data_IF_442024754884
#
_entry.id   IF_442024754884
#
_cell.length_a   1.000
_cell.length_b   1.000
_cell.length_c   1.000
_cell.angle_alpha   90.00
_cell.angle_beta   90.00
_cell.angle_gamma   90.00
#
_symmetry.space_group_name_H-M   'P 1'
#
loop_
_entity.id
_entity.type
_entity.pdbx_description
1 polymer ?
#
# COMPACT_ATOMS: atom_id res chain seq x y z
N UNK A 1 -8.88 22.40 -17.77
CA UNK A 1 -9.63 21.30 -18.01
C UNK A 1 -10.68 21.33 -16.58
N UNK A 2 -12.33 21.47 -16.67
CA UNK A 2 -13.16 21.53 -16.12
C UNK A 2 -13.46 20.77 -15.06
N UNK A 3 -13.05 21.20 -13.11
CA UNK A 3 -12.86 19.89 -12.42
C UNK A 3 -13.96 18.91 -12.85
N UNK A 4 -13.67 17.82 -12.54
CA UNK A 4 -14.94 16.39 -12.73
C UNK A 4 -15.66 16.37 -11.04
N UNK A 5 -16.74 17.22 -11.33
CA UNK A 5 -17.47 17.27 -9.77
C UNK A 5 -17.85 15.42 -9.54
N UNK A 6 -17.34 15.27 -8.99
CA UNK A 6 -17.54 13.80 -8.52
C UNK A 6 -19.03 13.46 -7.41
N UNK A 7 -20.20 13.75 -8.05
CA UNK A 7 -21.31 13.49 -7.22
C UNK A 7 -21.24 12.39 -5.67
N UNK A 8 -20.97 13.12 -4.70
CA UNK A 8 -20.82 12.76 -3.55
C UNK A 8 -22.17 12.07 -2.96
N UNK A 9 -22.08 10.96 -3.26
CA UNK A 9 -23.50 10.01 -2.77
C UNK A 9 -23.82 10.53 -1.31
N UNK A 10 -24.50 10.97 -0.59
CA UNK A 10 -24.27 11.18 0.74
C UNK A 10 -24.35 10.24 1.51
N UNK A 11 -23.27 9.86 2.15
CA UNK A 11 -23.31 9.14 3.26
C UNK A 11 -24.63 8.44 4.56
N UNK A 12 -25.05 7.69 3.67
CA UNK A 12 -26.44 6.78 4.55
C UNK A 12 -25.57 6.36 5.90
N UNK A 13 -25.76 7.23 6.68
CA UNK A 13 -25.41 7.37 8.44
C UNK A 13 -26.83 6.64 8.39
N UNK A 14 -26.46 5.43 8.75
CA UNK A 14 -28.12 4.65 9.53
C UNK A 14 -29.23 5.37 10.31
N UNK A 15 -30.35 5.03 9.87
CA UNK A 15 -31.60 5.84 10.45
C UNK A 15 -31.13 6.66 11.46
N UNK A 16 -30.47 6.38 12.62
CA UNK A 16 -30.21 6.71 13.80
C UNK A 16 -28.94 7.14 13.96
N UNK A 17 -28.04 8.30 14.44
CA UNK A 17 -26.98 8.45 14.59
C UNK A 17 -26.37 8.05 15.79
N UNK A 18 -25.44 6.72 16.24
CA UNK A 18 -24.58 6.31 16.95
C UNK A 18 -23.35 6.69 17.65
N UNK A 19 -22.95 6.82 18.75
CA UNK A 19 -21.64 6.55 19.10
C UNK A 19 -21.57 5.10 18.70
N UNK A 20 -19.72 5.05 18.43
CA UNK A 20 -19.39 3.88 18.49
C UNK A 20 -18.90 3.52 19.58
N UNK A 21 -19.48 2.01 19.82
CA UNK A 21 -19.15 1.50 21.43
C UNK A 21 -18.13 0.27 21.11
N UNK A 22 -16.55 0.60 21.09
CA UNK A 22 -15.63 -0.19 21.27
C UNK A 22 -15.35 -1.45 22.34
N UNK A 23 -16.43 -1.09 23.43
CA UNK A 23 -16.58 -2.67 24.48
C UNK A 23 -17.76 -3.22 24.16
N UNK A 24 -18.72 -3.60 22.69
CA UNK A 24 -18.75 -4.17 22.12
C UNK A 24 -18.98 -4.08 20.76
N UNK A 25 -17.78 -5.49 20.33
CA UNK A 25 -17.53 -5.67 19.04
C UNK A 25 -18.70 -6.57 18.09
N UNK A 26 -18.91 -6.46 17.00
CA UNK A 26 -19.80 -7.25 16.20
C UNK A 26 -18.06 -7.91 15.76
N UNK A 27 -17.17 -7.64 15.39
CA UNK A 27 -16.15 -8.35 14.71
C UNK A 27 -15.00 -7.87 15.43
N UNK A 28 -13.89 -8.73 16.50
CA UNK A 28 -13.22 -9.16 16.93
C UNK A 28 -11.90 -8.32 16.25
N UNK A 29 -11.78 -8.73 14.63
CA UNK A 29 -11.23 -8.44 13.91
C UNK A 29 -10.63 -6.75 13.80
N UNK A 30 -11.62 -6.20 13.66
CA UNK A 30 -11.93 -4.70 13.63
C UNK A 30 -11.18 -3.95 14.57
N UNK A 31 -10.75 -4.55 15.66
CA UNK A 31 -10.03 -3.87 17.05
C UNK A 31 -8.73 -4.02 16.95
N UNK A 32 -8.28 -5.72 16.85
CA UNK A 32 -7.34 -6.01 16.50
C UNK A 32 -6.28 -5.26 14.94
N UNK A 33 -6.77 -5.25 14.44
CA UNK A 33 -6.46 -4.28 13.25
C UNK A 33 -6.14 -2.57 13.75
N UNK A 34 -7.43 -2.40 14.51
CA UNK A 34 -7.33 -0.81 14.77
C UNK A 34 -6.16 -0.75 15.42
N UNK A 35 -5.64 -1.81 16.84
CA UNK A 35 -5.11 -1.38 17.41
C UNK A 35 -3.37 -1.82 16.82
N UNK A 36 -3.40 -2.69 15.84
CA UNK A 36 -1.84 -2.71 15.02
C UNK A 36 -2.02 -1.38 14.37
N UNK A 37 -2.92 -1.01 13.53
CA UNK A 37 -2.34 0.23 12.77
C UNK A 37 -2.02 1.34 13.94
N UNK A 38 -3.12 1.69 14.56
CA UNK A 38 -2.61 2.87 15.61
C UNK A 38 -1.43 2.68 16.15
N UNK A 39 -0.98 1.52 17.06
CA UNK A 39 0.12 1.12 18.13
C UNK A 39 1.36 1.19 16.73
N UNK A 40 1.31 1.04 15.24
CA UNK A 40 2.61 1.36 14.52
C UNK A 40 1.85 2.72 13.74
N UNK A 41 1.70 3.75 13.88
CA UNK A 41 1.67 4.94 13.89
C UNK A 41 3.26 5.65 13.81
N UNK A 42 3.30 5.98 12.64
CA UNK A 42 4.64 6.78 12.39
C UNK A 42 4.76 8.04 11.72
N UNK A 43 5.74 8.74 11.46
CA UNK A 43 5.44 9.95 10.73
C UNK A 43 7.35 10.08 9.97
N UNK A 44 7.47 10.62 8.31
CA UNK A 44 8.87 10.24 7.94
C UNK A 44 9.75 11.23 8.70
N UNK A 45 9.73 12.26 9.02
CA UNK A 45 10.91 12.92 9.82
C UNK A 45 11.47 12.17 11.33
N UNK A 46 10.96 11.30 11.21
CA UNK A 46 11.23 10.44 12.21
C UNK A 46 12.51 9.19 11.71
N UNK A 47 13.03 9.19 10.73
CA UNK A 47 13.87 8.70 10.32
C UNK A 47 14.84 9.40 9.36
N UNK A 48 15.84 9.22 9.37
CA UNK A 48 17.33 10.23 8.95
C UNK A 48 17.30 10.07 8.02
N UNK A 49 16.82 10.36 6.73
CA UNK A 49 17.00 10.19 5.25
C UNK A 49 18.08 10.96 4.84
N UNK A 50 18.57 12.04 5.64
CA UNK A 50 19.87 12.78 4.98
C UNK A 50 21.21 12.09 5.66
N UNK A 51 21.14 11.07 6.05
CA UNK A 51 22.10 9.57 5.82
C UNK A 51 22.45 9.19 4.49
N UNK A 52 21.39 9.47 3.51
CA UNK A 52 21.39 8.58 2.36
C UNK A 52 22.10 9.62 1.51
N UNK A 53 22.52 10.68 1.67
CA UNK A 53 23.23 12.17 1.09
C UNK A 53 24.38 11.58 0.20
N UNK A 54 25.40 10.91 1.13
CA UNK A 54 26.84 10.33 0.13
C UNK A 54 26.46 8.84 -0.47
N UNK A 55 25.36 7.95 -0.41
CA UNK A 55 25.09 7.22 -1.22
C UNK A 55 24.39 7.77 -2.52
N UNK A 56 23.26 8.66 -2.45
CA UNK A 56 22.50 9.09 -3.27
C UNK A 56 23.75 10.03 -4.50
N UNK A 57 24.93 10.62 -3.99
CA UNK A 57 25.92 10.88 -4.62
C UNK A 57 27.04 10.04 -5.52
N UNK A 58 26.57 8.86 -5.00
CA UNK A 58 27.20 8.03 -5.79
C UNK A 58 26.61 7.10 -6.50
N UNK A 59 25.17 7.36 -6.60
CA UNK A 59 24.49 6.43 -7.75
C UNK A 59 24.89 7.06 -9.10
N UNK A 60 24.24 6.56 -10.18
CA UNK A 60 24.11 6.86 -11.62
C UNK A 60 22.89 7.37 -12.18
N UNK A 61 23.25 7.99 -12.72
CA UNK A 61 22.00 9.10 -13.36
C UNK A 61 20.41 7.57 -14.08
N UNK A 62 20.99 6.62 -14.30
CA UNK A 62 19.84 5.92 -14.58
C UNK A 62 19.45 5.23 -12.94
N UNK A 63 20.04 4.95 -12.18
CA UNK A 63 19.85 5.14 -10.88
C UNK A 63 18.91 5.99 -10.50
N UNK A 64 19.27 7.29 -10.70
CA UNK A 64 18.80 8.44 -10.02
C UNK A 64 17.13 8.45 -10.75
N UNK A 65 16.84 8.75 -11.91
CA UNK A 65 16.19 8.62 -12.94
C UNK A 65 15.15 7.64 -12.26
N UNK A 66 15.69 6.42 -12.12
CA UNK A 66 14.59 4.95 -11.49
C UNK A 66 13.97 5.30 -10.29
N UNK A 67 15.24 5.45 -9.41
CA UNK A 67 14.16 5.82 -7.94
C UNK A 67 13.20 7.04 -8.19
N UNK A 68 13.47 8.21 -8.62
CA UNK A 68 12.40 8.87 -8.62
C UNK A 68 11.53 9.17 -9.73
N UNK A 69 11.01 8.13 -10.54
CA UNK A 69 10.37 7.56 -11.25
C UNK A 69 9.34 6.30 -10.31
N UNK A 70 9.94 5.52 -9.72
CA UNK A 70 9.71 5.01 -8.91
C UNK A 70 8.56 5.42 -8.15
N UNK A 71 9.59 6.19 -7.13
CA UNK A 71 8.61 7.02 -5.72
C UNK A 71 7.65 7.87 -6.33
N UNK A 72 7.70 8.38 -7.60
CA UNK A 72 6.79 9.08 -7.85
C UNK A 72 5.72 8.33 -8.35
N UNK A 73 5.80 7.28 -9.24
CA UNK A 73 4.29 6.13 -8.61
C UNK A 73 3.68 5.80 -7.92
N UNK A 74 4.74 5.21 -6.78
CA UNK A 74 4.47 5.03 -5.74
C UNK A 74 3.74 5.89 -5.35
N UNK A 75 3.76 7.47 -5.07
CA UNK A 75 3.32 8.55 -4.28
C UNK A 75 1.77 8.40 -4.96
N UNK A 76 1.62 8.29 -6.59
CA UNK A 76 0.05 8.70 -7.46
C UNK A 76 -0.54 7.66 -6.68
N UNK A 77 0.08 6.58 -6.28
CA UNK A 77 -1.07 4.84 -6.08
C UNK A 77 -1.60 5.68 -4.70
N UNK A 78 -0.48 5.89 -3.49
CA UNK A 78 -0.97 6.21 -2.04
C UNK A 78 -1.86 7.59 -2.20
N UNK A 79 -1.90 8.88 -3.10
CA UNK A 79 -2.63 9.60 -3.90
C UNK A 79 -4.05 9.25 -3.59
N UNK A 80 -4.00 7.90 -4.54
CA UNK A 80 -5.37 7.31 -5.17
C UNK A 80 -6.29 6.80 -4.28
N UNK A 81 -5.41 5.95 -3.24
CA UNK A 81 -5.79 5.15 -2.18
C UNK A 81 -6.14 5.94 -0.65
N UNK A 82 -5.59 6.79 -0.55
CA UNK A 82 -5.86 7.82 0.43
C UNK A 82 -6.96 8.71 -0.25
N UNK A 83 -7.46 9.36 -1.21
CA UNK A 83 -8.00 10.60 -1.72
C UNK A 83 -9.69 9.61 -2.08
N UNK A 84 -9.69 8.50 -2.34
CA UNK A 84 -10.51 7.80 -2.99
C UNK A 84 -10.90 6.35 -2.65
N UNK A 85 -9.93 5.88 -2.92
CA UNK A 85 -9.64 3.89 -2.17
C UNK A 85 -10.58 3.79 -0.94
N UNK A 86 -9.74 3.72 -0.27
CA UNK A 86 -9.91 3.73 0.73
C UNK A 86 -11.49 4.66 1.79
N UNK A 87 -11.45 5.45 1.35
CA UNK A 87 -12.38 6.30 1.52
C UNK A 87 -13.78 5.90 0.60
N UNK A 88 -14.00 5.46 -0.23
CA UNK A 88 -15.12 4.93 -1.18
C UNK A 88 -15.20 3.26 -0.32
N UNK A 89 -14.68 2.63 0.38
CA UNK A 89 -15.18 1.65 1.22
C UNK A 89 -15.42 1.59 2.51
N UNK A 90 -15.56 3.15 2.79
CA UNK A 90 -16.20 3.05 4.13
C UNK A 90 -18.02 3.01 3.79
N UNK A 91 -18.16 3.80 2.99
CA UNK A 91 -19.76 3.39 2.98
C UNK A 91 -20.28 1.81 2.57
N UNK A 92 -19.25 1.18 2.42
CA UNK A 92 -19.49 -0.37 2.51
C UNK A 92 -19.11 -1.13 3.58
N UNK A 93 -19.11 -0.65 4.61
CA UNK A 93 -18.77 -0.93 6.08
C UNK A 93 -19.63 -1.74 6.57
N UNK A 94 -19.64 -2.65 7.34
CA UNK A 94 -20.33 -3.50 7.95
C UNK A 94 -20.88 -3.23 9.29
N UNK A 95 -19.91 -2.52 9.98
CA UNK A 95 -19.41 -2.15 10.94
C UNK A 95 -19.18 -0.94 11.62
N UNK A 96 -19.57 -0.10 12.47
CA UNK A 96 -19.05 1.08 12.79
C UNK A 96 -17.03 1.12 12.82
N UNK A 97 -16.61 -0.16 13.46
CA UNK A 97 -16.16 -0.14 13.84
C UNK A 97 -14.60 -0.06 12.33
N UNK A 98 -15.25 -1.50 11.39
CA UNK A 98 -14.68 -1.44 10.23
C UNK A 98 -14.43 -0.27 9.03
N UNK A 99 -16.02 1.16 9.60
CA UNK A 99 -15.40 2.44 8.89
C UNK A 99 -14.33 2.76 9.74
N UNK A 100 -14.27 3.03 11.15
CA UNK A 100 -13.04 3.48 11.89
C UNK A 100 -11.42 2.93 11.27
N UNK A 101 -11.35 1.99 11.00
CA UNK A 101 -9.93 1.07 10.20
C UNK A 101 -9.68 1.63 8.83
N UNK A 102 -10.90 2.10 7.86
CA UNK A 102 -10.86 2.66 6.99
C UNK A 102 -10.55 3.99 6.73
N UNK A 103 -11.16 4.89 7.50
CA UNK A 103 -10.10 6.16 8.18
C UNK A 103 -9.17 5.82 8.68
N UNK A 104 -8.44 5.50 9.14
CA UNK A 104 -7.33 5.01 9.28
C UNK A 104 -6.46 4.60 8.73
N UNK A 105 -7.00 3.77 7.33
CA UNK A 105 -5.75 3.51 6.22
C UNK A 105 -5.75 4.61 5.38
N UNK A 106 -7.16 5.67 5.24
CA UNK A 106 -7.35 6.60 4.57
C UNK A 106 -6.17 7.96 4.83
N UNK A 107 -5.83 7.55 6.38
CA UNK A 107 -4.72 8.56 6.98
C UNK A 107 -3.45 8.19 6.75
N UNK A 108 -2.88 7.18 6.55
CA UNK A 108 -1.53 6.47 6.91
C UNK A 108 -1.62 6.44 5.35
N UNK A 109 -2.15 6.47 4.24
CA UNK A 109 -2.00 6.49 2.98
C UNK A 109 -1.39 8.06 2.44
N UNK A 110 -1.55 8.86 3.35
CA UNK A 110 -1.40 10.62 2.88
C UNK A 110 -0.13 10.66 3.92
N UNK A 111 -0.02 9.65 4.76
CA UNK A 111 1.53 9.49 5.93
C UNK A 111 3.03 8.98 4.42
N UNK A 112 2.28 7.75 3.49
CA UNK A 112 2.71 7.21 2.96
C UNK A 112 2.92 8.33 1.96
N UNK A 113 2.19 9.10 1.29
CA UNK A 113 2.53 10.15 0.07
C UNK A 113 3.63 11.36 0.27
N UNK A 114 3.64 11.46 1.75
CA UNK A 114 4.24 12.54 2.22
C UNK A 114 5.34 12.18 2.33
N UNK A 115 5.74 11.03 2.57
CA UNK A 115 6.73 10.25 3.09
C UNK A 115 7.99 10.55 1.65
N UNK A 116 7.75 10.03 0.50
CA UNK A 116 8.05 9.83 -0.81
C UNK A 116 8.92 11.78 -1.21
N UNK A 117 7.99 12.92 -0.62
CA UNK A 117 7.81 14.19 -0.75
C UNK A 117 9.45 14.75 0.27
N UNK A 118 9.38 13.78 1.07
CA UNK A 118 10.26 13.94 2.38
C UNK A 118 11.63 13.38 1.86
N UNK A 119 11.53 12.19 1.04
CA UNK A 119 12.61 11.95 0.88
C UNK A 119 13.44 12.56 -0.41
N UNK A 120 12.53 13.17 -1.99
CA UNK A 120 12.61 13.79 -2.75
C UNK A 120 13.42 15.42 -2.05
N UNK A 121 13.01 15.71 -1.43
CA UNK A 121 13.36 17.37 -0.85
C UNK A 121 14.13 16.99 -0.30
N UNK A 122 14.88 15.81 0.57
CA UNK A 122 16.31 15.93 0.86
C UNK A 122 17.43 15.59 0.39
N UNK A 123 17.28 14.75 -1.00
CA UNK A 123 18.40 14.09 -2.03
C UNK A 123 17.92 14.60 -3.49
N UNK A 124 17.01 15.42 -3.71
CA UNK A 124 17.04 15.88 -4.80
C UNK A 124 16.84 17.42 -5.03
N UNK A 125 17.15 18.23 -6.13
CA UNK A 125 17.16 19.28 -6.50
C UNK A 125 15.36 19.83 -6.70
N UNK A 126 14.42 21.32 -6.37
CA UNK A 126 13.57 21.24 -7.00
C UNK A 126 12.75 20.68 -8.49
N UNK A 127 14.73 21.22 -9.63
CA UNK A 127 13.82 20.80 -11.28
C UNK A 127 13.88 19.15 -11.29
N UNK A 128 14.62 18.71 -10.24
CA UNK A 128 14.55 16.90 -10.40
C UNK A 128 12.82 16.63 -9.89
N UNK A 129 12.74 17.07 -8.73
CA UNK A 129 11.40 16.93 -8.28
C UNK A 129 10.10 17.33 -9.33
N UNK A 130 10.17 18.24 -9.74
CA UNK A 130 9.14 18.96 -10.75
C UNK A 130 9.17 18.04 -11.88
N UNK A 131 10.50 17.38 -12.54
CA UNK A 131 10.41 16.53 -13.84
C UNK A 131 10.31 14.77 -13.69
N UNK A 132 9.86 14.62 -12.25
CA UNK A 132 9.36 13.47 -11.32
C UNK A 132 8.33 13.18 -11.81
N UNK A 133 7.68 14.17 -11.44
CA UNK A 133 6.21 14.48 -11.05
C UNK A 133 5.44 14.53 -12.43
N UNK A 134 6.21 15.38 -13.48
CA UNK A 134 5.56 15.53 -14.77
C UNK A 134 5.53 14.11 -15.47
N UNK A 135 6.42 13.26 -15.00
CA UNK A 135 6.94 12.24 -15.61
C UNK A 135 5.59 11.30 -15.26
N UNK A 136 5.22 11.39 -14.16
CA UNK A 136 4.28 10.60 -13.85
C UNK A 136 2.46 10.77 -13.95
N UNK A 137 2.42 12.04 -14.49
CA UNK A 137 1.39 12.70 -14.82
C UNK A 137 1.68 11.99 -16.59
N UNK A 138 2.23 11.79 -17.28
CA UNK A 138 2.03 11.80 -18.62
C UNK A 138 2.80 10.13 -18.88
N UNK A 139 3.23 9.47 -17.56
CA UNK A 139 3.46 7.82 -18.16
C UNK A 139 2.71 7.13 -18.35
N UNK A 140 1.90 6.18 -19.70
CA UNK A 140 0.91 5.66 -19.97
C UNK A 140 0.35 4.70 -19.25
N UNK A 141 1.29 3.73 -18.79
CA UNK A 141 1.19 2.71 -18.17
C UNK A 141 0.68 2.97 -16.90
N UNK A 142 1.32 4.09 -15.90
CA UNK A 142 1.09 4.42 -14.74
C UNK A 142 -0.42 5.09 -14.14
N UNK A 143 -0.48 5.77 -15.61
CA UNK A 143 -1.99 6.34 -15.79
C UNK A 143 -2.69 5.08 -15.95
N UNK A 144 -2.65 4.06 -16.79
CA UNK A 144 -3.52 3.59 -17.23
C UNK A 144 -3.76 2.34 -15.73
N UNK A 145 -3.31 2.03 -15.27
CA UNK A 145 -3.58 1.33 -13.60
C UNK A 145 -4.28 2.27 -12.49
N UNK A 146 -3.90 3.69 -12.99
CA UNK A 146 -4.57 4.48 -12.11
C UNK A 146 -6.19 4.40 -12.09
N UNK A 147 -6.52 4.52 -13.68
CA UNK A 147 -7.35 4.61 -14.16
C UNK A 147 -8.52 3.57 -13.61
N UNK A 148 -8.14 2.27 -14.36
CA UNK A 148 -8.31 1.09 -13.65
C UNK A 148 -9.04 0.78 -12.29
N UNK A 149 -8.09 1.07 -11.60
CA UNK A 149 -8.75 1.11 -9.74
C UNK A 149 -9.62 2.16 -9.65
N UNK A 150 -9.68 3.27 -10.42
CA UNK A 150 -10.93 4.56 -9.66
C UNK A 150 -11.54 3.96 -10.32
N UNK A 151 -11.96 3.46 -12.00
CA UNK A 151 -13.34 2.74 -12.35
C UNK A 151 -13.52 2.35 -11.61
N UNK A 152 -12.86 0.94 -10.18
CA UNK A 152 -13.90 0.19 -9.67
C UNK A 152 -14.37 0.95 -8.00
N UNK A 153 -13.22 2.18 -8.02
CA UNK A 153 -13.73 2.71 -6.98
C UNK A 153 -14.97 3.40 -6.68
N UNK A 154 -15.14 4.38 -8.16
CA UNK A 154 -16.41 4.84 -8.32
C UNK A 154 -17.38 3.76 -8.62
N UNK A 155 -17.13 2.62 -8.90
CA UNK A 155 -18.28 1.61 -9.31
C UNK A 155 -19.55 1.73 -8.02
N UNK A 156 -19.88 1.04 -8.86
CA UNK A 156 -21.36 0.72 -7.86
C UNK A 156 -21.19 -0.76 -7.47
N UNK A 157 -20.58 -1.80 -7.36
CA UNK A 157 -20.30 -3.13 -6.49
C UNK A 157 -19.25 -2.88 -5.43
N UNK A 158 -19.70 -2.86 -4.26
CA UNK A 158 -19.05 -3.27 -3.05
C UNK A 158 -17.38 -3.94 -2.96
N UNK A 159 -17.93 -5.44 -3.72
CA UNK A 159 -17.28 -6.22 -3.87
C UNK A 159 -16.00 -5.89 -4.78
N UNK A 160 -16.24 -5.74 -5.53
CA UNK A 160 -15.54 -5.54 -7.12
C UNK A 160 -14.39 -3.92 -6.69
N UNK A 161 -15.04 -3.25 -5.52
CA UNK A 161 -14.17 -1.95 -5.24
C UNK A 161 -13.03 -2.49 -4.01
N UNK A 162 -13.09 -3.55 -3.11
CA UNK A 162 -12.47 -4.51 -2.30
C UNK A 162 -11.29 -5.30 -2.77
N UNK A 163 -11.98 -5.93 -3.62
CA UNK A 163 -10.88 -6.62 -4.68
C UNK A 163 -9.95 -5.53 -5.25
N UNK A 164 -10.14 -4.60 -6.07
CA UNK A 164 -9.80 -3.57 -6.68
C UNK A 164 -8.48 -3.00 -5.83
N UNK A 165 -8.82 -2.37 -4.58
CA UNK A 165 -8.42 -1.79 -3.23
C UNK A 165 -7.17 -3.29 -2.86
N UNK A 166 -7.77 -4.69 -2.72
CA UNK A 166 -6.55 -5.49 -2.37
C UNK A 166 -5.41 -5.55 -3.59
N UNK A 167 -5.99 -5.60 -4.34
CA UNK A 167 -5.02 -5.72 -5.70
C UNK A 167 -4.14 -4.32 -5.37
N UNK A 168 -4.50 -3.26 -5.37
CA UNK A 168 -3.78 -1.85 -5.13
C UNK A 168 -2.47 -2.34 -4.21
N UNK A 169 -3.03 -2.56 -2.70
CA UNK A 169 -2.60 -2.63 -1.40
C UNK A 169 -1.56 -3.64 -1.50
N UNK A 170 -1.68 -5.37 -2.10
CA UNK A 170 -1.03 -6.46 -2.20
C UNK A 170 -0.23 -6.55 -3.08
N UNK A 171 -0.48 -5.97 -4.21
CA UNK A 171 0.20 -6.28 -5.62
C UNK A 171 0.85 -4.91 -6.36
N UNK A 172 -0.35 -3.88 -6.88
CA UNK A 172 0.42 -2.69 -7.53
C UNK A 172 1.60 -1.96 -6.73
N UNK A 173 1.57 -2.26 -6.10
CA UNK A 173 2.80 -1.12 -5.28
C UNK A 173 4.01 -1.83 -5.22
N UNK A 174 3.90 -3.32 -5.20
CA UNK A 174 5.20 -4.04 -5.09
C UNK A 174 6.09 -4.04 -6.33
N UNK A 175 5.86 -3.65 -8.31
CA UNK A 175 6.88 -2.79 -8.80
C UNK A 175 7.74 -1.85 -8.34
N UNK A 176 7.13 -1.44 -7.48
CA UNK A 176 7.83 -0.38 -6.64
C UNK A 176 8.69 -0.38 -5.41
N UNK A 177 8.26 -1.25 -4.33
CA UNK A 177 8.49 -1.33 -3.27
C UNK A 177 9.72 -2.59 -3.76
N UNK A 178 10.28 -3.40 -4.64
CA UNK A 178 11.04 -3.90 -5.10
C UNK A 178 13.26 -3.26 -5.02
N UNK A 179 12.54 -1.80 -6.11
CA UNK A 179 14.14 -1.33 -5.89
C UNK A 179 14.31 -0.87 -4.66
N UNK A 180 13.89 0.07 -3.73
CA UNK A 180 14.41 0.25 -2.34
C UNK A 180 14.93 -0.74 -1.24
N UNK A 181 14.26 -1.96 -1.81
CA UNK A 181 14.71 -3.68 -1.23
C UNK A 181 16.33 -3.59 -2.17
N UNK A 182 15.92 -4.05 -3.06
CA UNK A 182 17.47 -4.34 -3.52
C UNK A 182 18.50 -2.88 -3.30
N UNK A 183 18.22 -1.59 -3.35
CA UNK A 183 19.19 -0.62 -3.24
C UNK A 183 19.72 -1.07 -1.24
N UNK A 184 18.88 -1.60 -0.47
CA UNK A 184 19.19 -2.10 0.81
C UNK A 184 19.93 -3.00 0.93
N UNK A 185 19.47 -4.06 0.39
CA UNK A 185 20.32 -5.28 0.41
C UNK A 185 22.47 -5.04 -0.36
N UNK A 186 22.26 -3.96 -1.05
CA UNK A 186 23.39 -3.60 -1.67
C UNK A 186 24.18 -2.40 -1.11
N UNK A 187 23.46 -2.00 0.56
CA UNK A 187 23.55 -0.88 1.50
C UNK A 187 23.96 0.19 0.60
N UNK A 188 22.76 0.57 0.03
CA UNK A 188 22.57 1.66 -0.48
C UNK A 188 21.11 2.31 -0.39
N UNK A 189 21.01 3.67 -0.23
CA UNK A 189 19.97 4.12 0.66
C UNK A 189 19.06 3.46 1.27
N UNK A 190 20.15 3.25 2.81
CA UNK A 190 19.24 2.38 3.87
C UNK A 190 18.26 2.94 4.35
N UNK A 191 18.28 3.93 4.83
CA UNK A 191 17.27 5.22 5.98
C UNK A 191 16.57 5.03 4.87
N UNK A 192 16.15 5.78 3.80
CA UNK A 192 15.19 5.08 2.57
C UNK A 192 14.59 4.14 2.38
N UNK A 193 15.35 3.23 2.41
CA UNK A 193 14.58 1.76 2.38
C UNK A 193 13.78 1.60 4.20
N UNK A 194 14.23 2.65 4.88
CA UNK A 194 13.44 2.22 6.42
C UNK A 194 12.19 2.72 6.24
N UNK A 195 12.30 4.06 5.68
CA UNK A 195 10.73 4.63 5.49
C UNK A 195 9.91 3.57 4.91
N UNK A 196 10.33 2.87 3.53
CA UNK A 196 9.54 2.54 2.59
C UNK A 196 9.15 1.14 3.50
N UNK A 197 10.25 0.23 4.14
CA UNK A 197 9.85 -1.13 5.28
C UNK A 197 8.68 -0.59 6.30
N UNK A 198 8.34 1.21 6.20
CA UNK A 198 7.65 1.47 7.29
C UNK A 198 6.17 1.49 6.21
N UNK A 199 6.09 1.76 5.37
CA UNK A 199 5.10 1.79 4.36
C UNK A 199 4.62 0.15 4.10
N UNK A 200 5.14 -0.71 3.57
CA UNK A 200 5.30 -2.06 3.06
C UNK A 200 4.87 -2.84 4.61
N UNK A 201 4.99 -2.62 5.60
CA UNK A 201 4.35 -2.70 7.08
C UNK A 201 3.03 -2.81 7.25
N UNK A 202 2.55 -1.24 6.65
CA UNK A 202 1.17 -0.75 6.38
C UNK A 202 0.56 -1.05 5.87
N UNK A 203 1.06 -1.94 4.49
CA UNK A 203 0.20 -1.93 3.52
C UNK A 203 -0.23 -3.67 3.75
N UNK A 204 0.69 -4.22 4.43
CA UNK A 204 0.47 -5.34 4.26
C UNK A 204 -0.76 -5.93 5.31
N UNK A 205 -0.83 -4.73 6.56
CA UNK A 205 -2.29 -5.19 7.11
C UNK A 205 -3.18 -4.48 6.26
N UNK A 206 -2.98 -3.29 5.73
CA UNK A 206 -4.16 -3.03 4.97
C UNK A 206 -4.63 -4.22 3.47
N UNK A 207 -4.20 -3.97 2.67
CA UNK A 207 -4.66 -5.42 1.87
C UNK A 207 -5.28 -6.51 2.53
N UNK A 208 -4.42 -7.22 3.80
CA UNK A 208 -5.07 -8.17 4.50
C UNK A 208 -6.51 -8.17 5.17
N UNK A 209 -6.81 -6.65 5.66
CA UNK A 209 -7.85 -6.72 6.48
C UNK A 209 -8.54 -6.54 5.27
N UNK A 210 -8.77 -5.54 4.50
CA UNK A 210 -9.70 -5.47 3.01
C UNK A 210 -10.17 -6.37 2.65
N UNK A 211 -8.94 -7.60 2.24
CA UNK A 211 -9.45 -8.90 1.68
C UNK A 211 -10.23 -9.94 3.01
N UNK A 212 -9.78 -9.60 4.08
CA UNK A 212 -10.79 -10.36 4.99
C UNK A 212 -12.22 -9.94 4.92
N UNK A 213 -12.34 -8.46 4.90
CA UNK A 213 -13.73 -8.06 4.39
C UNK A 213 -14.36 -8.62 3.55
N UNK A 214 -13.80 -8.40 2.41
CA UNK A 214 -14.47 -9.19 1.21
C UNK A 214 -14.34 -10.40 1.48
N UNK A 215 -14.06 -11.75 1.80
CA UNK A 215 -14.30 -13.11 2.50
C UNK A 215 -15.41 -12.88 2.82
N UNK A 216 -15.52 -12.19 4.07
CA UNK A 216 -16.63 -11.57 5.29
C UNK A 216 -18.26 -11.44 4.39
N UNK A 217 -17.62 -10.44 3.70
CA UNK A 217 -19.00 -9.67 2.87
C UNK A 217 -19.53 -11.30 1.39
N UNK A 218 -18.86 -11.64 0.86
CA UNK A 218 -19.04 -12.45 0.07
C UNK A 218 -19.48 -13.72 0.49
N UNK A 219 -19.18 -14.15 1.52
CA UNK A 219 -19.86 -15.49 2.30
C UNK A 219 -21.58 -15.49 2.22
N UNK A 220 -21.76 -14.16 2.45
CA UNK A 220 -23.58 -14.41 2.45
C UNK A 220 -24.26 -14.35 0.89
N UNK A 221 -23.74 -14.53 -0.46
CA UNK A 221 -23.62 -14.90 -2.15
C UNK A 221 -24.17 -16.00 -1.82
N UNK A 222 -24.98 -16.49 -3.19
CA UNK A 222 -25.10 -17.06 -3.60
C UNK A 222 -23.78 -18.03 -4.34
N UNK A 223 -23.53 -19.45 -4.78
CA UNK A 223 -22.64 -19.97 -5.31
C UNK A 223 -22.04 -19.31 -6.86
N UNK A 224 -23.10 -19.13 -7.30
CA UNK A 224 -23.43 -18.23 -8.75
C UNK A 224 -22.43 -16.94 -8.92
N UNK A 225 -22.79 -16.32 -8.02
CA UNK A 225 -22.14 -15.07 -7.37
C UNK A 225 -20.60 -14.88 -7.33
N UNK A 226 -20.71 -15.98 -5.89
CA UNK A 226 -19.22 -16.28 -5.61
C UNK A 226 -18.10 -16.27 -7.04
N UNK A 227 -18.51 -17.09 -7.86
CA UNK A 227 -17.82 -17.69 -8.59
C UNK A 227 -17.80 -15.97 -9.89
N UNK A 228 -18.65 -15.94 -10.37
CA UNK A 228 -18.74 -14.16 -11.08
C UNK A 228 -17.99 -13.70 -10.23
N UNK A 229 -17.67 -13.26 -9.08
CA UNK A 229 -16.23 -12.39 -8.12
C UNK A 229 -15.21 -13.07 -8.40
N UNK A 230 -14.98 -14.51 -8.53
CA UNK A 230 -13.80 -14.71 -8.58
C UNK A 230 -13.48 -14.85 -10.40
N UNK A 231 -14.20 -15.28 -11.03
CA UNK A 231 -13.40 -14.75 -12.32
C UNK A 231 -13.07 -13.61 -12.57
N UNK A 232 -14.20 -12.85 -12.36
CA UNK A 232 -13.71 -11.22 -12.18
C UNK A 232 -12.59 -11.00 -11.66
N UNK A 233 -12.04 -11.47 -10.49
CA UNK A 233 -10.81 -11.03 -9.92
C UNK A 233 -9.86 -11.63 -10.31
N UNK A 234 -9.45 -13.07 -10.80
CA UNK A 234 -8.56 -13.29 -11.74
C UNK A 234 -8.26 -12.42 -13.13
N UNK A 235 -9.60 -12.47 -14.14
CA UNK A 235 -9.15 -11.05 -15.09
C UNK A 235 -8.78 -9.78 -14.40
N UNK A 236 -9.15 -9.08 -13.67
CA UNK A 236 -8.92 -7.91 -13.12
C UNK A 236 -7.14 -8.21 -12.91
N UNK A 237 -6.82 -8.95 -12.21
CA UNK A 237 -5.21 -9.55 -11.75
C UNK A 237 -4.54 -9.59 -13.06
N UNK A 238 -4.99 -10.14 -14.30
CA UNK A 238 -4.55 -10.69 -15.17
C UNK A 238 -4.52 -9.14 -16.23
N UNK A 239 -5.54 -8.50 -16.17
CA UNK A 239 -5.60 -7.04 -16.75
C UNK A 239 -4.51 -5.89 -16.12
N UNK A 240 -4.08 -6.14 -14.99
CA UNK A 240 -2.97 -5.22 -13.92
C UNK A 240 -1.99 -5.79 -14.03
N UNK A 241 -1.78 -7.12 -14.25
CA UNK A 241 -0.53 -8.05 -14.19
C UNK A 241 0.31 -7.41 -15.81
N UNK A 242 -0.39 -7.91 -17.03
CA UNK A 242 0.02 -7.25 -18.46
C UNK A 242 0.30 -5.98 -18.24
N UNK A 243 0.22 -5.46 -17.89
CA UNK A 243 0.45 -3.37 -17.85
C UNK A 243 1.40 -3.28 -16.52
N UNK A 244 1.91 -4.13 -15.54
CA UNK A 244 2.14 -4.14 -14.85
C UNK A 244 3.99 -4.67 -15.51
N UNK A 245 3.65 -5.39 -16.26
CA UNK A 245 5.14 -6.09 -16.90
C UNK A 245 5.15 -5.09 -18.01
N UNK A 246 4.68 -4.14 -18.57
CA UNK A 246 5.02 -3.14 -19.39
C UNK A 246 5.63 -2.09 -18.85
N UNK A 247 4.99 -1.46 -17.55
CA UNK A 247 5.16 -0.78 -16.55
C UNK A 247 6.79 -1.18 -16.50
N UNK A 248 7.01 -2.19 -15.51
CA UNK A 248 8.35 -2.90 -14.91
C UNK A 248 9.48 -2.89 -16.17
N UNK A 249 9.30 -2.76 -17.37
CA UNK A 249 9.95 -3.21 -18.43
C UNK A 249 10.57 -1.79 -18.78
N UNK A 250 9.69 -0.87 -19.05
CA UNK A 250 9.59 0.55 -18.86
C UNK A 250 10.69 0.99 -18.34
N UNK A 251 10.56 0.95 -16.99
CA UNK A 251 11.78 1.00 -15.64
C UNK A 251 12.52 0.56 -15.38
N UNK A 252 13.01 -0.71 -15.38
CA UNK A 252 13.38 -1.21 -15.32
C UNK A 252 14.97 -2.01 -16.12
N UNK A 253 15.01 -2.10 -17.62
CA UNK A 253 15.71 -2.74 -18.47
C UNK A 253 16.76 -1.98 -18.46
N UNK A 254 17.00 -0.69 -18.27
CA UNK A 254 18.03 0.01 -18.37
C UNK A 254 19.22 -0.46 -16.92
N UNK A 255 18.92 -0.72 -16.03
CA UNK A 255 19.66 -1.15 -14.68
C UNK A 255 19.42 -2.79 -14.92
N UNK A 256 18.92 -3.39 -15.47
CA UNK A 256 19.04 -5.01 -15.62
C UNK A 256 18.26 -5.64 -14.56
N UNK A 257 17.05 -4.97 -14.16
CA UNK A 257 16.52 -5.42 -12.92
C UNK A 257 14.83 -6.05 -13.19
N UNK A 258 14.44 -6.22 -14.28
CA UNK A 258 13.10 -6.53 -15.02
C UNK A 258 12.64 -7.60 -14.39
N UNK A 259 13.32 -9.04 -15.29
CA UNK A 259 13.06 -10.42 -14.68
C UNK A 259 13.05 -10.31 -13.01
N UNK A 260 13.19 -9.90 -12.74
CA UNK A 260 13.34 -10.23 -10.81
C UNK A 260 12.45 -9.40 -10.53
N UNK A 261 12.06 -8.23 -11.10
CA UNK A 261 10.77 -7.40 -10.50
C UNK A 261 9.94 -7.80 -11.41
N UNK A 262 9.82 -8.62 -12.17
CA UNK A 262 8.19 -9.55 -13.28
C UNK A 262 8.23 -10.55 -11.65
N UNK A 263 9.46 -11.46 -11.07
CA UNK A 263 8.91 -12.72 -10.20
C UNK A 263 8.47 -11.81 -9.35
N UNK A 264 8.62 -10.84 -8.84
CA UNK A 264 8.83 -10.39 -7.30
C UNK A 264 6.96 -10.07 -7.63
N UNK A 265 6.68 -9.54 -8.70
CA UNK A 265 5.28 -9.02 -8.92
C UNK A 265 4.16 -10.23 -8.97
N UNK A 266 4.44 -11.39 -9.54
CA UNK A 266 4.00 -12.84 -9.59
C UNK A 266 4.03 -13.14 -8.40
N UNK A 267 4.71 -13.12 -7.37
CA UNK A 267 4.95 -13.34 -5.95
C UNK A 267 3.53 -12.76 -5.54
N UNK A 268 3.68 -11.52 -5.45
CA UNK A 268 2.92 -10.67 -4.44
C UNK A 268 1.41 -10.84 -5.48
N UNK A 269 1.10 -10.80 -6.51
CA UNK A 269 -0.01 -11.39 -7.05
C UNK A 269 -0.46 -12.65 -6.18
N UNK A 270 -0.33 -13.53 -6.44
CA UNK A 270 -0.37 -14.58 -5.07
C UNK A 270 -0.47 -14.52 -4.13
N UNK A 271 0.13 -13.47 -3.18
CA UNK A 271 -0.21 -13.16 -2.12
C UNK A 271 -1.26 -12.11 -2.31
N UNK A 272 -1.78 -11.36 -2.85
CA UNK A 272 -3.46 -10.76 -3.16
C UNK A 272 -4.38 -11.51 -3.26
N UNK A 273 -4.50 -12.78 -4.16
CA UNK A 273 -5.13 -13.56 -4.26
C UNK A 273 -5.67 -14.40 -3.12
N UNK A 274 -4.40 -14.97 -2.07
CA UNK A 274 -4.22 -15.42 -1.00
C UNK A 274 -5.43 -14.51 -0.14
N UNK A 275 -5.12 -13.31 0.52
CA UNK A 275 -6.13 -11.60 0.77
C UNK A 275 -7.23 -11.94 0.62
N UNK A 276 -7.59 -12.06 -0.77
CA UNK A 276 -8.88 -12.36 -1.02
C UNK A 276 -9.52 -14.07 -0.90
N UNK A 277 -8.84 -14.83 -0.56
CA UNK A 277 -9.45 -15.93 -0.19
C UNK A 277 -9.03 -16.87 -1.58
N UNK A 278 -8.62 -17.01 -2.51
CA UNK A 278 -8.40 -17.43 -3.72
C UNK A 278 -6.93 -18.12 -4.13
N UNK A 279 -6.84 -19.16 -4.78
CA UNK A 279 -5.83 -19.53 -5.10
C UNK A 279 -4.85 -18.95 -6.28
N UNK A 280 -3.52 -19.52 -6.05
CA UNK A 280 -2.29 -18.66 -6.43
C UNK A 280 -2.63 -19.08 -8.33
N UNK A 281 -2.80 -17.88 -8.27
CA UNK A 281 -2.80 -18.11 -10.45
C UNK A 281 -1.79 -18.19 -10.82
N UNK A 282 0.18 -17.82 -10.35
CA UNK A 282 1.64 -18.03 -10.98
C UNK A 282 1.93 -18.97 -9.97
N UNK A 283 2.42 -20.15 -10.81
CA UNK A 283 3.34 -21.39 -10.83
C UNK A 283 3.96 -20.82 -9.46
N UNK A 284 4.72 -21.63 -8.70
CA UNK A 284 6.04 -21.21 -8.10
C UNK A 284 7.33 -21.21 -8.36
N UNK A 285 7.16 -22.03 -9.38
CA UNK A 285 8.99 -21.86 -10.10
C UNK A 285 8.92 -20.82 -10.74
N UNK A 286 8.18 -19.60 -11.23
CA UNK A 286 7.76 -18.82 -11.76
C UNK A 286 7.79 -17.45 -10.74
N UNK A 287 7.50 -17.70 -9.32
CA UNK A 287 7.72 -16.68 -8.77
C UNK A 287 9.22 -16.79 -7.29
N UNK A 288 9.71 -17.42 -8.08
CA UNK A 288 10.82 -17.48 -7.10
C UNK A 288 11.91 -15.96 -7.10
N UNK A 289 11.51 -15.76 -5.85
CA UNK A 289 12.05 -14.27 -5.90
C UNK A 289 13.85 -14.40 -4.96
N UNK A 290 14.35 -13.25 -5.15
CA UNK A 290 15.83 -13.45 -4.79
C UNK A 290 15.41 -13.19 -3.43
N UNK A 291 16.14 -14.35 -2.44
CA UNK A 291 16.45 -14.47 -1.02
C UNK A 291 17.02 -13.13 -0.22
N UNK A 292 18.04 -12.26 -1.15
CA UNK A 292 18.30 -10.83 -0.59
C UNK A 292 17.24 -9.88 -0.41
N UNK A 293 16.17 -10.12 -0.77
CA UNK A 293 15.13 -9.16 -1.38
C UNK A 293 13.90 -9.50 0.06
N UNK A 294 13.86 -10.41 -0.02
CA UNK A 294 12.75 -11.45 1.36
C UNK A 294 13.36 -11.07 2.55
N UNK A 295 14.80 -11.00 2.56
CA UNK A 295 15.47 -10.34 3.76
C UNK A 295 15.60 -9.13 4.11
N UNK A 296 15.70 -8.47 2.64
CA UNK A 296 15.50 -6.65 3.32
C UNK A 296 14.16 -6.29 3.44
N UNK A 297 13.19 -6.73 2.96
CA UNK A 297 11.79 -6.58 3.48
C UNK A 297 11.29 -6.87 5.02
N UNK A 298 12.49 -7.72 5.40
CA UNK A 298 12.31 -8.42 6.66
C UNK A 298 13.31 -8.53 8.02
N UNK A 299 13.97 -7.35 7.69
CA UNK A 299 15.11 -7.34 8.55
C UNK A 299 15.45 -7.96 9.94
N UNK A 300 13.83 -8.17 10.16
CA UNK A 300 13.69 -8.73 11.95
C UNK A 300 12.82 -10.08 11.72
N UNK A 301 13.45 -10.67 11.21
CA UNK A 301 12.71 -12.50 10.33
C UNK A 301 11.45 -12.75 11.68
N UNK A 302 11.90 -12.81 13.03
CA UNK A 302 11.48 -13.28 14.17
C UNK A 302 10.52 -12.21 14.47
N UNK A 303 10.15 -11.03 14.11
CA UNK A 303 8.94 -10.23 14.04
C UNK A 303 7.49 -10.45 13.01
N UNK A 304 8.44 -10.74 11.90
CA UNK A 304 7.40 -11.10 10.60
C UNK A 304 7.47 -12.68 10.45
N UNK A 305 7.22 -13.43 10.94
CA UNK A 305 6.89 -14.75 10.85
C UNK A 305 5.75 -14.75 11.94
N UNK A 306 5.56 -14.10 12.49
CA UNK A 306 4.06 -13.84 13.58
C UNK A 306 2.92 -13.37 12.42
N UNK A 307 2.96 -12.60 11.79
CA UNK A 307 1.92 -11.46 11.08
C UNK A 307 0.56 -12.93 10.46
N UNK A 308 1.54 -14.13 9.87
CA UNK A 308 0.51 -15.22 9.12
C UNK A 308 0.50 -16.10 10.19
N UNK A 309 0.82 -16.15 11.54
CA UNK A 309 0.63 -17.49 12.71
C UNK A 309 -0.22 -16.66 13.74
N UNK A 310 -0.81 -15.68 13.90
CA UNK A 310 -1.13 -15.08 14.63
C UNK A 310 -0.86 -14.44 16.12
N UNK A 311 0.41 -14.44 16.36
CA UNK A 311 1.03 -13.92 17.50
C UNK A 311 2.09 -12.72 17.28
N UNK A 312 1.33 -11.68 17.84
CA UNK A 312 2.06 -10.60 17.35
C UNK A 312 3.04 -9.50 18.28
N UNK A 313 3.95 -9.30 18.88
CA UNK A 313 5.13 -8.77 19.39
C UNK A 313 4.80 -7.32 18.95
N UNK A 314 4.55 -6.70 20.25
CA UNK A 314 4.34 -5.00 19.42
C UNK A 314 5.70 -4.35 19.67
N UNK A 315 5.71 -3.86 18.39
CA UNK A 315 6.89 -2.55 18.70
C UNK A 315 6.96 -1.64 20.02
N UNK A 316 7.28 -1.52 21.10
CA UNK A 316 6.72 -0.28 21.92
C UNK A 316 7.18 0.78 21.73
N UNK A 317 6.08 1.25 21.54
CA UNK A 317 6.26 3.13 21.06
C UNK A 317 7.04 3.81 22.30
N UNK A 318 8.10 4.77 22.18
CA UNK A 318 9.38 4.62 23.17
C UNK A 318 8.42 5.46 24.29
N UNK A 319 9.09 4.86 25.62
CA UNK A 319 8.23 5.69 26.74
C UNK A 319 7.89 7.29 26.52
N UNK A 320 6.37 7.53 26.67
CA UNK A 320 6.57 9.10 27.07
C UNK A 320 7.05 9.52 27.95
N UNK A 321 7.78 10.37 28.09
CA UNK A 321 8.07 10.97 29.00
C UNK A 321 7.17 11.43 30.04
N UNK A 322 7.26 11.54 31.19
CA UNK A 322 6.07 11.49 32.37
C UNK A 322 6.24 13.29 31.94
N UNK A 323 5.52 13.93 31.66
CA UNK A 323 5.36 15.50 31.68
C UNK A 323 4.99 15.83 33.30
N UNK A 324 5.69 16.13 33.87
CA UNK A 324 5.18 17.02 35.13
C UNK A 324 4.20 18.46 34.55
N UNK A 325 3.25 18.34 36.04
CA UNK A 325 2.14 19.25 35.85
C UNK A 325 2.77 20.48 35.64
N UNK A 326 4.43 21.06 35.79
CA UNK A 326 4.58 22.23 35.33
C UNK A 326 5.23 23.00 33.96
N UNK A 327 4.83 21.49 32.76
CA UNK A 327 4.77 21.92 31.63
C UNK A 327 3.96 22.72 30.84
N UNK A 328 2.66 23.01 31.30
CA UNK A 328 1.29 23.39 30.67
C UNK A 328 1.27 24.95 31.32
N UNK A 329 2.39 25.78 31.58
CA UNK A 329 1.94 27.44 31.60
C UNK A 329 2.05 28.11 30.32
N UNK A 330 0.68 28.26 29.97
CA UNK A 330 0.59 29.20 28.69
C UNK A 330 0.26 30.67 29.42
#
# INVERSE_FOLDING_TARGET
>A
MAPISIPRKPLKLIDRVSAINWNRLEDEKDLEVWDRLTGNFWLPEKVPVSNDIPSWQKMTEDEHTLTMRVFTGLTLLDTIQGTVGAVSLIPDALTPHEEAVYTNIACMESVHAKSYSSIFSTLCSTEQIDAAFDWSESNEFLQKKAEIVLDYYEGDNPYKRKVASTLLESFLFYSGFYLPMYFSAHAKLTNTADVIRLIIRDEAVHGYYIGYKYQKGIAQLSDAERLDLQDYTYDLLNELYDNEVEYTQSLYDRVGLTDDVEKFLRYNGNKALMNLGYPALFPAEICDVNPAILAALSPNADENHDFFSGSGSSYVMGKAEETDDDDWDF
#
